data_IF_615959588641
#
_entry.id   IF_615959588641
#
_cell.length_a   1.000
_cell.length_b   1.000
_cell.length_c   1.000
_cell.angle_alpha   90.00
_cell.angle_beta   90.00
_cell.angle_gamma   90.00
#
_symmetry.space_group_name_H-M   'P 1'
#
loop_
_entity.id
_entity.type
_entity.pdbx_description
1 polymer ?
#
# COMPACT_ATOMS: atom_id res chain seq x y z
N UNK A 1 -14.63 5.22 34.34
CA UNK A 1 -13.57 4.90 33.85
C UNK A 1 -13.90 4.93 32.24
N UNK A 2 -13.49 5.89 31.51
CA UNK A 2 -13.85 5.96 29.76
C UNK A 2 -13.03 5.09 28.90
N UNK A 3 -12.85 3.97 28.53
CA UNK A 3 -12.68 3.31 27.50
C UNK A 3 -11.86 4.37 26.43
N UNK A 4 -10.76 4.89 26.43
CA UNK A 4 -10.10 4.80 25.36
C UNK A 4 -10.19 3.40 24.17
N UNK A 5 -11.17 3.83 23.55
CA UNK A 5 -11.48 3.15 22.01
C UNK A 5 -10.21 3.28 21.43
N UNK A 6 -9.12 2.82 21.44
CA UNK A 6 -7.40 2.82 20.39
C UNK A 6 -8.53 2.34 19.27
N UNK A 7 -8.22 3.72 17.96
CA UNK A 7 -7.89 3.47 16.81
C UNK A 7 -7.52 1.70 16.66
N UNK A 8 -8.35 1.11 16.05
CA UNK A 8 -8.42 -0.22 15.88
C UNK A 8 -7.21 -1.37 14.58
N UNK A 9 -7.15 0.11 13.77
CA UNK A 9 -6.59 0.28 12.40
C UNK A 9 -5.36 1.46 12.48
N UNK A 10 -4.33 1.40 12.01
CA UNK A 10 -3.62 2.52 12.31
C UNK A 10 -3.37 2.25 10.60
N UNK A 11 -4.16 2.72 9.24
CA UNK A 11 -3.89 3.19 8.40
C UNK A 11 -4.70 4.48 8.29
N UNK A 12 -3.37 4.91 7.50
CA UNK A 12 -3.71 6.03 7.17
C UNK A 12 -3.91 6.43 5.52
N UNK A 13 -4.67 6.71 5.11
CA UNK A 13 -4.98 6.94 3.05
C UNK A 13 -4.92 8.72 2.89
N UNK A 14 -4.10 8.84 2.28
CA UNK A 14 -4.00 10.20 1.41
C UNK A 14 -4.13 9.88 0.10
N UNK A 15 -5.45 10.18 -0.53
CA UNK A 15 -5.45 10.41 -2.64
C UNK A 15 -4.59 11.72 -3.26
N UNK A 16 -3.98 10.59 -3.98
CA UNK A 16 -3.13 11.28 -4.58
C UNK A 16 -3.29 11.41 -6.39
N UNK A 17 -3.50 12.01 -7.08
CA UNK A 17 -3.51 12.49 -8.59
C UNK A 17 -2.24 11.63 -9.06
N UNK A 18 -2.74 10.22 -9.70
CA UNK A 18 -2.14 9.24 -10.48
C UNK A 18 -0.59 9.80 -11.05
N UNK A 19 -1.20 11.03 -11.85
CA UNK A 19 -0.39 11.90 -12.92
C UNK A 19 1.25 12.07 -12.11
N UNK A 20 0.83 12.13 -10.73
CA UNK A 20 2.07 12.66 -9.73
C UNK A 20 2.95 11.71 -8.92
N UNK A 21 2.15 10.41 -8.87
CA UNK A 21 2.30 8.93 -7.54
C UNK A 21 4.09 9.62 -7.27
N UNK A 22 4.56 8.97 -8.45
CA UNK A 22 5.96 8.36 -8.04
C UNK A 22 6.69 10.08 -7.48
N UNK A 23 6.25 11.30 -7.89
CA UNK A 23 6.99 12.48 -7.70
C UNK A 23 6.81 12.54 -6.12
N UNK A 24 5.36 11.99 -5.49
CA UNK A 24 4.96 11.96 -3.99
C UNK A 24 5.92 10.95 -3.52
N UNK A 25 5.82 9.73 -3.64
CA UNK A 25 7.12 8.89 -3.41
C UNK A 25 8.10 9.34 -3.22
N UNK A 26 8.91 9.60 -4.11
CA UNK A 26 9.74 10.06 -3.88
C UNK A 26 10.29 11.60 -2.88
N UNK A 27 9.07 12.46 -3.28
CA UNK A 27 9.13 13.08 -1.55
C UNK A 27 9.24 13.14 -0.21
N UNK A 28 8.68 12.06 -0.81
CA UNK A 28 7.83 11.62 0.97
C UNK A 28 9.34 10.36 1.28
N UNK A 29 9.61 9.68 0.74
CA UNK A 29 11.32 8.83 0.76
C UNK A 29 12.24 9.76 0.67
N UNK A 30 12.03 11.17 0.44
CA UNK A 30 13.63 12.01 0.90
C UNK A 30 13.26 12.26 2.01
N UNK A 31 11.48 12.94 2.41
CA UNK A 31 11.34 13.44 3.75
C UNK A 31 11.34 12.24 4.85
N UNK A 32 11.61 11.38 4.62
CA UNK A 32 11.18 10.10 5.65
C UNK A 32 13.15 9.86 6.33
N UNK A 33 14.03 9.98 5.05
CA UNK A 33 15.36 9.69 5.00
C UNK A 33 16.36 10.33 6.20
N UNK A 34 15.82 10.76 7.01
CA UNK A 34 16.53 11.37 8.26
C UNK A 34 17.44 12.61 8.35
N UNK A 35 17.91 12.49 6.86
CA UNK A 35 19.22 13.04 6.42
C UNK A 35 19.43 15.27 6.57
N UNK A 36 17.85 14.98 6.43
CA UNK A 36 17.64 16.68 6.93
C UNK A 36 17.04 16.88 8.12
N UNK A 37 17.37 17.25 9.31
CA UNK A 37 16.25 17.29 10.43
C UNK A 37 15.28 18.37 10.05
N UNK A 38 14.29 17.19 10.07
CA UNK A 38 12.85 17.80 9.31
C UNK A 38 12.39 18.09 11.22
N UNK A 39 12.15 19.54 11.47
CA UNK A 39 11.15 19.63 12.31
C UNK A 39 9.46 19.14 12.11
N UNK A 40 9.08 18.44 11.36
CA UNK A 40 8.19 18.32 11.09
C UNK A 40 7.83 16.75 11.90
N UNK A 41 8.84 16.56 11.71
CA UNK A 41 8.76 14.64 12.54
C UNK A 41 8.99 14.72 13.99
N UNK A 42 8.72 14.34 14.78
CA UNK A 42 8.69 14.13 16.22
C UNK A 42 9.62 13.60 16.62
N UNK A 43 10.82 13.68 17.29
CA UNK A 43 11.89 13.08 17.98
C UNK A 43 11.64 11.34 18.05
N UNK A 44 10.47 11.13 18.58
CA UNK A 44 10.03 9.59 19.18
C UNK A 44 9.20 9.12 17.73
N UNK A 45 9.13 9.84 16.61
CA UNK A 45 8.35 8.92 15.54
C UNK A 45 9.72 8.31 14.82
N UNK A 46 9.58 7.04 14.28
CA UNK A 46 10.57 6.61 13.07
C UNK A 46 9.50 6.69 11.72
N UNK A 47 9.67 6.77 10.84
CA UNK A 47 9.35 6.83 9.50
C UNK A 47 10.02 6.35 8.21
N UNK A 48 9.75 4.98 8.03
CA UNK A 48 10.18 4.45 7.04
C UNK A 48 9.78 3.81 5.55
N UNK A 49 9.63 4.39 4.24
CA UNK A 49 9.81 3.82 3.39
C UNK A 49 9.84 3.23 2.32
N UNK A 50 8.51 1.79 2.54
CA UNK A 50 8.75 1.06 1.61
C UNK A 50 8.37 1.09 -0.11
N UNK A 51 8.96 1.04 -0.81
CA UNK A 51 8.86 0.62 -2.63
C UNK A 51 8.46 -0.27 -2.40
N UNK A 52 6.89 -0.47 -2.90
CA UNK A 52 6.08 -1.76 -3.26
C UNK A 52 6.66 -2.24 -4.17
N UNK A 53 6.38 -1.42 -5.86
CA UNK A 53 8.06 -1.83 -7.01
C UNK A 53 9.10 -2.78 -6.64
N UNK A 54 9.85 -2.16 -5.64
CA UNK A 54 10.88 -3.02 -5.40
C UNK A 54 10.95 -4.27 -4.49
N UNK A 55 9.88 -4.47 -4.13
CA UNK A 55 9.17 -5.67 -3.69
C UNK A 55 8.71 -6.78 -4.87
N UNK A 56 8.28 -6.14 -5.72
CA UNK A 56 7.19 -6.99 -6.58
C UNK A 56 8.04 -8.05 -6.91
N UNK A 57 9.07 -7.93 -7.49
CA UNK A 57 10.18 -9.15 -8.12
C UNK A 57 10.30 -10.14 -7.41
N UNK A 58 10.60 -9.42 -6.16
CA UNK A 58 10.94 -10.61 -5.18
C UNK A 58 10.22 -12.01 -4.57
N UNK A 59 8.47 -11.37 -5.31
CA UNK A 59 7.88 -12.68 -5.12
C UNK A 59 7.84 -13.44 -5.83
N UNK A 60 7.21 -14.76 -5.67
CA UNK A 60 7.29 -16.16 -6.80
C UNK A 60 6.04 -15.79 -7.43
N UNK A 61 4.86 -15.49 -7.22
CA UNK A 61 3.51 -14.79 -7.76
C UNK A 61 4.20 -14.13 -9.26
N UNK A 62 5.16 -13.09 -8.50
CA UNK A 62 5.15 -12.23 -10.04
C UNK A 62 6.44 -12.84 -10.91
N UNK A 63 7.26 -13.34 -10.53
CA UNK A 63 8.27 -14.45 -10.95
C UNK A 63 7.13 -15.06 -12.18
N UNK A 64 6.10 -16.21 -11.51
CA UNK A 64 5.21 -16.93 -12.19
C UNK A 64 4.59 -16.23 -13.15
N UNK A 65 3.79 -15.03 -13.02
CA UNK A 65 3.32 -13.82 -14.13
C UNK A 65 4.27 -13.89 -15.06
N UNK A 66 5.50 -13.45 -14.70
CA UNK A 66 6.11 -13.13 -15.80
C UNK A 66 6.85 -14.24 -16.94
N UNK A 67 7.49 -15.40 -16.12
CA UNK A 67 7.14 -16.49 -16.87
C UNK A 67 6.14 -17.05 -17.74
N UNK A 68 4.69 -16.59 -17.48
CA UNK A 68 3.37 -17.26 -18.02
C UNK A 68 3.39 -16.40 -18.96
N UNK A 69 3.83 -15.10 -19.37
CA UNK A 69 3.19 -13.63 -19.97
C UNK A 69 2.64 -13.79 -20.89
N UNK A 70 3.12 -14.59 -22.01
CA UNK A 70 2.65 -14.81 -23.51
C UNK A 70 1.07 -16.30 -23.31
N UNK A 71 1.92 -17.06 -22.36
CA UNK A 71 0.10 -18.21 -22.68
C UNK A 71 -1.42 -17.90 -22.07
N UNK A 72 -0.96 -16.84 -20.82
CA UNK A 72 -2.16 -16.01 -20.30
C UNK A 72 -3.52 -15.10 -21.17
N UNK A 73 -2.57 -14.67 -21.95
CA UNK A 73 -3.09 -13.57 -22.82
C UNK A 73 -3.77 -14.45 -23.74
N UNK A 74 -3.65 -16.20 -24.46
CA UNK A 74 -4.54 -16.52 -25.17
C UNK A 74 -5.66 -17.15 -24.56
N UNK A 75 -5.42 -16.56 -23.04
CA UNK A 75 -6.78 -17.96 -22.03
C UNK A 75 -8.02 -16.99 -22.29
N UNK A 76 -7.88 -15.90 -22.77
CA UNK A 76 -8.95 -14.57 -22.85
C UNK A 76 -10.58 -15.27 -23.47
N UNK A 77 -10.68 -16.62 -23.13
CA UNK A 77 -11.43 -16.70 -23.86
C UNK A 77 -13.33 -17.47 -23.04
N UNK A 78 -13.11 -17.53 -21.99
CA UNK A 78 -13.81 -18.29 -21.15
C UNK A 78 -14.08 -17.66 -19.43
N UNK A 79 -14.82 -17.04 -19.39
CA UNK A 79 -15.04 -16.27 -18.08
C UNK A 79 -15.44 -16.15 -16.49
N UNK A 80 -15.31 -17.55 -16.40
CA UNK A 80 -15.49 -18.05 -15.44
C UNK A 80 -14.22 -18.87 -14.14
N UNK A 81 -13.23 -20.03 -14.72
CA UNK A 81 -12.26 -20.33 -14.39
C UNK A 81 -11.24 -18.86 -14.26
N UNK A 82 -11.11 -18.13 -15.28
CA UNK A 82 -10.08 -17.04 -14.92
C UNK A 82 -10.44 -16.26 -14.22
N UNK A 83 -11.43 -15.87 -13.90
CA UNK A 83 -11.80 -15.00 -12.36
C UNK A 83 -10.85 -14.97 -11.00
N UNK A 84 -11.17 -16.35 -10.53
CA UNK A 84 -11.12 -17.14 -9.67
C UNK A 84 -9.24 -17.16 -9.63
N UNK A 85 -8.94 -17.68 -10.66
CA UNK A 85 -7.58 -17.64 -10.54
C UNK A 85 -6.68 -16.04 -10.53
N UNK A 86 -7.44 -15.63 -11.12
CA UNK A 86 -6.75 -13.91 -10.85
C UNK A 86 -7.15 -13.15 -9.36
N UNK A 87 -8.21 -13.24 -8.91
CA UNK A 87 -8.52 -13.30 -7.34
C UNK A 87 -7.50 -13.97 -6.46
N UNK A 88 -7.29 -15.47 -6.68
CA UNK A 88 -6.44 -16.17 -5.85
C UNK A 88 -5.01 -15.55 -6.13
N UNK A 89 -4.69 -14.89 -7.41
CA UNK A 89 -3.30 -14.25 -7.51
C UNK A 89 -2.85 -12.97 -6.90
N UNK A 90 -4.21 -12.55 -6.71
CA UNK A 90 -3.78 -11.10 -6.36
C UNK A 90 -3.35 -11.53 -4.39
N UNK A 91 -4.30 -12.24 -4.11
CA UNK A 91 -4.26 -12.43 -2.72
C UNK A 91 -3.48 -12.94 -2.25
N UNK A 92 -2.57 -13.80 -2.86
CA UNK A 92 -1.16 -14.52 -2.58
C UNK A 92 -0.23 -13.46 -2.80
N UNK A 93 -0.35 -13.08 -3.86
CA UNK A 93 0.61 -11.68 -4.34
C UNK A 93 0.60 -10.69 -3.12
N UNK A 94 -0.39 -10.35 -2.29
CA UNK A 94 -0.39 -9.60 -1.23
C UNK A 94 0.43 -9.94 -0.13
N UNK A 95 -0.11 -11.22 -0.16
CA UNK A 95 0.50 -12.26 1.32
C UNK A 95 2.22 -12.21 1.01
N UNK A 96 2.50 -12.54 -0.49
CA UNK A 96 4.12 -12.86 -0.65
C UNK A 96 4.83 -11.29 -0.35
N UNK A 97 4.26 -10.03 -0.64
CA UNK A 97 4.40 -8.86 -0.80
C UNK A 97 4.45 -8.66 1.00
N UNK A 98 3.47 -8.66 1.56
CA UNK A 98 3.79 -8.45 3.28
C UNK A 98 4.51 -9.67 3.94
N UNK A 99 4.72 -10.11 3.45
CA UNK A 99 5.86 -11.34 4.34
C UNK A 99 7.20 -10.93 3.80
N UNK A 100 7.63 -10.00 2.18
CA UNK A 100 8.81 -9.22 2.03
C UNK A 100 8.98 -8.21 2.99
N UNK A 101 8.20 -7.86 2.96
CA UNK A 101 8.10 -6.24 4.04
C UNK A 101 8.66 -6.89 5.46
N UNK A 102 8.00 -8.03 6.05
CA UNK A 102 8.46 -8.13 7.47
C UNK A 102 9.65 -9.11 7.86
N UNK A 103 10.04 -9.82 6.40
CA UNK A 103 11.28 -10.45 6.24
C UNK A 103 12.60 -9.79 6.20
N UNK A 104 12.69 -8.28 5.71
CA UNK A 104 13.86 -7.82 4.80
C UNK A 104 13.58 -6.49 5.15
N UNK A 105 12.81 -5.70 5.15
CA UNK A 105 12.59 -4.61 5.47
C UNK A 105 11.89 -3.94 7.02
N UNK A 106 11.25 -4.56 7.87
CA UNK A 106 10.69 -3.89 9.16
C UNK A 106 11.38 -5.63 10.27
N UNK A 107 11.66 -4.93 11.36
CA UNK A 107 11.73 -5.80 12.62
C UNK A 107 10.75 -6.00 13.33
N UNK A 108 10.89 -7.08 13.53
CA UNK A 108 9.33 -7.61 15.17
C UNK A 108 9.12 -6.41 15.73
N UNK A 109 9.99 -5.81 16.45
CA UNK A 109 9.90 -4.73 17.86
C UNK A 109 9.84 -3.25 16.83
N UNK A 110 9.87 -2.90 15.68
CA UNK A 110 9.05 -2.04 15.00
C UNK A 110 7.64 -2.22 14.36
N UNK A 111 7.08 -3.20 14.32
CA UNK A 111 5.56 -3.58 13.93
C UNK A 111 5.03 -3.84 15.16
N UNK A 112 5.68 -3.84 16.55
CA UNK A 112 4.88 -3.55 18.02
C UNK A 112 4.58 -2.20 18.14
N UNK A 113 4.93 -1.13 17.89
CA UNK A 113 4.91 0.06 17.91
C UNK A 113 4.09 1.37 17.24
N UNK A 114 3.13 1.82 17.72
CA UNK A 114 2.33 2.57 17.03
C UNK A 114 3.30 4.01 16.53
N UNK A 115 4.64 4.53 17.07
CA UNK A 115 5.74 5.60 16.93
C UNK A 115 6.74 5.44 15.79
N UNK A 116 6.65 3.89 15.27
CA UNK A 116 6.63 3.33 13.98
C UNK A 116 5.53 3.89 13.00
N UNK A 117 6.35 4.87 11.68
CA UNK A 117 5.03 4.55 10.61
C UNK A 117 6.04 4.14 9.22
N UNK A 118 4.93 3.60 8.65
CA UNK A 118 5.63 2.85 7.82
C UNK A 118 4.50 3.51 5.94
N UNK A 119 5.75 3.91 5.34
CA UNK A 119 5.15 4.47 4.09
C UNK A 119 5.13 3.76 2.95
N UNK A 120 3.87 2.97 2.84
CA UNK A 120 3.79 2.27 1.83
C UNK A 120 3.77 3.41 0.64
N UNK A 121 5.28 3.55 -0.44
CA UNK A 121 5.26 3.71 -1.53
C UNK A 121 4.96 3.31 -3.13
N UNK A 122 4.87 4.19 -4.14
CA UNK A 122 4.73 3.24 -5.74
C UNK A 122 3.62 2.26 -5.46
N UNK A 123 1.91 2.25 -4.96
CA UNK A 123 1.26 1.48 -4.98
C UNK A 123 0.52 1.55 -6.39
N UNK A 124 0.73 2.10 -7.35
CA UNK A 124 0.20 2.03 -8.32
C UNK A 124 0.44 1.30 -9.53
N UNK A 125 2.26 0.59 -9.24
CA UNK A 125 2.98 -0.43 -9.75
C UNK A 125 2.06 -1.63 -9.67
N UNK A 126 1.53 -1.68 -8.13
CA UNK A 126 1.39 -3.21 -8.05
C UNK A 126 -0.14 -3.17 -9.08
N UNK A 127 -0.75 -2.61 -9.94
CA UNK A 127 -2.20 -2.69 -10.64
C UNK A 127 -1.76 -3.23 -11.83
N UNK A 128 -2.48 -4.58 -12.44
CA UNK A 128 -3.83 -4.55 -11.72
C UNK A 128 -3.27 -5.99 -10.93
N UNK A 129 -2.10 -6.51 -10.90
CA UNK A 129 -1.82 -7.52 -9.91
C UNK A 129 -2.21 -7.58 -8.90
N UNK A 130 -2.34 -6.69 -7.97
CA UNK A 130 -3.52 -6.66 -6.64
C UNK A 130 -3.64 -5.34 -6.83
N UNK A 131 -4.66 -5.36 -5.04
CA UNK A 131 -5.14 -4.18 -4.91
C UNK A 131 -4.88 -3.99 -3.51
N UNK A 132 -4.78 -2.21 -3.46
CA UNK A 132 -4.39 -1.87 -1.76
C UNK A 132 -5.53 -2.74 -0.68
N UNK A 133 -6.86 -2.83 -0.88
CA UNK A 133 -7.59 -3.69 0.10
C UNK A 133 -6.83 -4.69 0.52
N UNK A 134 -6.54 -5.81 -0.20
CA UNK A 134 -5.96 -6.93 -0.13
C UNK A 134 -4.45 -6.68 0.78
N UNK A 135 -3.93 -5.95 0.40
CA UNK A 135 -2.59 -5.72 1.32
C UNK A 135 -2.84 -5.14 2.25
N UNK A 136 -3.51 -4.07 1.87
CA UNK A 136 -4.19 -3.53 3.77
C UNK A 136 -4.83 -5.27 5.00
N UNK A 137 -5.60 -5.83 4.30
CA UNK A 137 -6.49 -6.75 4.83
C UNK A 137 -5.16 -7.79 5.35
N UNK A 138 -4.36 -7.72 4.40
CA UNK A 138 -3.07 -9.30 4.86
C UNK A 138 -2.25 -8.37 5.94
N UNK A 139 -2.08 -7.22 6.50
CA UNK A 139 -1.16 -6.45 6.93
C UNK A 139 -1.99 -6.28 8.54
N UNK A 140 -3.55 -6.08 8.69
CA UNK A 140 -4.41 -6.37 9.74
C UNK A 140 -4.56 -8.03 9.74
N UNK A 141 -4.11 -8.84 9.08
CA UNK A 141 -4.08 -10.53 9.48
C UNK A 141 -2.98 -10.50 10.07
N UNK A 142 -2.13 -10.12 9.61
CA UNK A 142 -0.67 -10.09 10.52
C UNK A 142 -0.27 -9.25 11.80
N UNK A 143 -1.50 -8.27 12.45
CA UNK A 143 -1.94 -8.08 13.62
C UNK A 143 -0.72 -6.53 13.60
N UNK A 144 -0.34 -6.04 12.29
CA UNK A 144 0.90 -4.89 12.53
C UNK A 144 0.01 -4.17 13.43
N UNK A 145 1.08 -3.23 14.36
CA UNK A 145 1.00 -2.24 15.34
C UNK A 145 1.44 -0.83 15.39
N UNK A 146 2.79 -0.71 13.69
CA UNK A 146 3.05 0.22 13.36
C UNK A 146 1.85 0.80 12.57
N UNK A 147 1.79 2.56 12.21
CA UNK A 147 1.17 3.59 10.94
C UNK A 147 1.53 3.16 10.14
N UNK A 148 0.24 3.10 9.32
CA UNK A 148 0.70 2.82 7.97
C UNK A 148 -0.19 3.86 6.78
N UNK A 149 1.38 4.29 6.47
CA UNK A 149 0.51 5.72 4.96
C UNK A 149 0.59 5.28 3.93
N UNK A 150 -0.46 5.54 3.54
CA UNK A 150 -0.43 4.70 2.07
C UNK A 150 -1.00 6.53 1.08
N UNK A 151 0.33 6.69 0.40
CA UNK A 151 -0.29 7.97 -0.67
C UNK A 151 -0.97 6.79 -1.95
N UNK A 152 -2.29 6.86 -2.33
CA UNK A 152 -3.25 6.58 -2.85
C UNK A 152 -3.51 6.49 -4.27
N UNK A 153 -3.17 6.31 -5.29
CA UNK A 153 -3.26 6.89 -6.92
C UNK A 153 -4.91 6.59 -7.08
N UNK A 154 -5.69 7.68 -6.47
CA UNK A 154 -6.86 7.37 -7.29
C UNK A 154 -7.72 8.64 -6.05
N UNK A 155 -9.25 8.14 -6.16
CA UNK A 155 -9.94 8.82 -5.40
C UNK A 155 -10.32 8.41 -3.84
N UNK A 156 -10.40 8.90 -3.09
CA UNK A 156 -11.48 8.21 -1.77
C UNK A 156 -12.58 8.80 -1.16
N UNK A 157 -13.68 8.39 -2.00
CA UNK A 157 -14.89 8.94 -1.83
C UNK A 157 -15.67 8.05 -0.49
N UNK A 158 -16.22 8.24 0.70
CA UNK A 158 -16.72 8.02 1.38
C UNK A 158 -15.86 6.54 2.16
N UNK A 159 -14.83 6.35 2.32
CA UNK A 159 -13.98 5.32 2.56
C UNK A 159 -13.63 3.92 1.61
N UNK A 160 -14.32 4.30 0.38
CA UNK A 160 -14.16 3.53 -0.59
C UNK A 160 -13.36 4.18 -1.73
N UNK A 161 -11.90 3.22 -1.96
CA UNK A 161 -11.07 3.32 -3.09
C UNK A 161 -11.38 3.38 -4.63
N UNK A 162 -11.33 4.06 -5.14
CA UNK A 162 -11.40 3.62 -6.71
C UNK A 162 -9.73 4.63 -6.97
N UNK A 163 -9.76 3.40 -7.66
CA UNK A 163 -7.96 3.24 -8.30
C UNK A 163 -8.16 3.96 -9.88
N UNK A 164 -7.40 4.61 -10.17
CA UNK A 164 -7.68 5.18 -11.75
C UNK A 164 -8.94 5.69 -12.11
N UNK A 165 -9.80 6.16 -11.50
CA UNK A 165 -11.39 6.36 -12.11
C UNK A 165 -12.14 5.05 -12.11
N UNK A 166 -11.67 4.06 -11.93
CA UNK A 166 -12.49 2.73 -11.84
C UNK A 166 -13.99 2.83 -10.32
N UNK A 167 -14.45 1.51 -10.89
CA UNK A 167 -15.50 1.71 -9.61
C UNK A 167 -15.01 1.25 -8.04
N UNK A 168 -15.43 2.05 -7.30
CA UNK A 168 -15.06 2.01 -5.96
C UNK A 168 -15.62 0.85 -5.58
N UNK A 169 -14.93 -0.49 -4.87
CA UNK A 169 -15.29 -1.09 -4.50
C UNK A 169 -15.46 -2.10 -3.26
N UNK A 170 -14.48 -1.33 -2.58
CA UNK A 170 -13.74 -1.80 -1.37
C UNK A 170 -14.35 -0.57 -0.30
N UNK A 171 -14.68 -1.07 0.57
CA UNK A 171 -14.61 -0.09 2.06
C UNK A 171 -14.10 -0.34 3.30
N UNK A 172 -12.75 0.26 3.55
CA UNK A 172 -12.09 0.08 3.87
C UNK A 172 -11.66 0.98 5.35
N UNK A 173 -11.52 0.21 6.28
CA UNK A 173 -11.61 1.36 8.04
C UNK A 173 -10.45 1.89 8.09
N UNK A 174 -9.72 3.06 7.44
CA UNK A 174 -8.53 3.71 7.50
C UNK A 174 -9.03 5.20 7.51
N UNK A 175 -8.20 5.60 8.27
CA UNK A 175 -8.13 7.75 8.57
C UNK A 175 -7.40 8.19 7.26
N UNK A 176 -8.97 8.67 6.45
CA UNK A 176 -8.49 9.74 5.39
C UNK A 176 -7.89 11.21 5.63
N UNK A 177 -6.75 11.78 4.95
CA UNK A 177 -6.71 12.68 4.90
C UNK A 177 -7.04 13.21 3.88
N UNK A 178 -7.47 14.79 4.09
CA UNK A 178 -8.86 15.41 3.32
C UNK A 178 -7.94 16.00 2.30
N UNK A 179 -8.40 15.96 1.27
CA UNK A 179 -7.84 16.19 -0.25
C UNK A 179 -7.18 15.48 -0.84
N UNK A 180 -7.06 15.79 -2.22
CA UNK A 180 -6.11 15.01 -2.67
C UNK A 180 -4.59 16.08 -3.62
N UNK A 181 -3.55 14.76 -3.30
CA UNK A 181 -2.44 15.62 -3.42
C UNK A 181 -1.94 15.84 -5.16
N UNK A 182 -2.12 16.81 -5.50
CA UNK A 182 -1.56 17.27 -7.00
C UNK A 182 -0.63 17.58 -6.98
N UNK A 183 0.09 18.01 -8.43
CA UNK A 183 0.89 18.49 -8.70
C UNK A 183 1.46 19.82 -8.50
N UNK A 184 0.54 20.64 -8.05
CA UNK A 184 0.66 22.11 -7.27
C UNK A 184 1.23 22.46 -6.20
N UNK A 185 0.90 21.54 -5.35
CA UNK A 185 1.20 20.89 -3.86
C UNK A 185 2.95 20.29 -4.20
N UNK A 186 3.73 20.42 -4.96
CA UNK A 186 4.74 19.59 -4.92
C UNK A 186 5.91 20.72 -5.57
N UNK A 187 5.65 21.78 -5.81
CA UNK A 187 6.30 22.59 -6.27
C UNK A 187 7.40 23.63 -5.19
#
# INVERSE_FOLDING_TARGET
AQGQHGIRNPFVIAAVDPAVEHRVADRLATWSDGRKESPEIPDNVTVQPIWLDELLPRTDVYKLLVDLGEPLAELEGDTSPGERIEETMQDRLAEELVQQMIEHELSEAQLETQSHVVLLLNLGSLYPFTRASELLDELDRRNVKSTIGIPFPGDVVGGKLSFFGGESRHYYPAHQIDGQIQGVHLQ
#
